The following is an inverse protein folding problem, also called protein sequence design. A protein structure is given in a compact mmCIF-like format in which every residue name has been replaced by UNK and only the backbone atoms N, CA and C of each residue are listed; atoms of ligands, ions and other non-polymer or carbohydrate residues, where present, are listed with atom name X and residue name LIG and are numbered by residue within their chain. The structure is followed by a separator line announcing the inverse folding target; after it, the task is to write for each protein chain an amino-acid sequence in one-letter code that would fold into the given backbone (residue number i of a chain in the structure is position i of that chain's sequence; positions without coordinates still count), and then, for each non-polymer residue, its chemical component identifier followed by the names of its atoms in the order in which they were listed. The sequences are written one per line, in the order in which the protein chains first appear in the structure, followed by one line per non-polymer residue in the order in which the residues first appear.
data_IF_824824520271
#
_entry.id   IF_824824520271
#
_cell.length_a   1.000
_cell.length_b   1.000
_cell.length_c   1.000
_cell.angle_alpha   90.00
_cell.angle_beta   90.00
_cell.angle_gamma   90.00
#
_symmetry.space_group_name_H-M   'P 1'
#
loop_
_entity.id
_entity.type
_entity.pdbx_description
1 polymer ?
#
# COMPACT_ATOMS: atom_id res chain seq x y z
N UNK A 1 -13.84 -15.74 -21.54
CA UNK A 1 -13.43 -16.18 -20.52
C UNK A 1 -13.83 -15.57 -19.40
N UNK A 2 -14.60 -16.42 -18.15
CA UNK A 2 -14.60 -15.15 -16.98
C UNK A 2 -13.90 -15.90 -16.12
N UNK A 3 -12.88 -15.69 -15.21
CA UNK A 3 -11.98 -15.91 -14.41
C UNK A 3 -12.46 -16.19 -13.46
N UNK A 4 -13.22 -16.79 -12.64
CA UNK A 4 -13.38 -16.99 -11.17
C UNK A 4 -12.50 -16.95 -10.25
N UNK A 5 -12.63 -15.33 -9.30
CA UNK A 5 -11.92 -15.04 -8.29
C UNK A 5 -11.56 -16.70 -7.51
N UNK A 6 -10.05 -17.22 -7.31
CA UNK A 6 -9.93 -18.06 -6.75
C UNK A 6 -9.91 -17.18 -5.06
N UNK A 7 -11.18 -17.63 -4.49
CA UNK A 7 -11.02 -17.03 -3.38
C UNK A 7 -10.36 -18.22 -2.61
N UNK A 8 -9.24 -18.22 -2.28
CA UNK A 8 -9.13 -19.42 -1.04
C UNK A 8 -7.26 -18.98 -0.85
N UNK A 9 -7.55 -17.51 0.47
CA UNK A 9 -6.23 -17.61 0.59
C UNK A 9 -6.04 -18.84 1.61
N UNK A 10 -4.78 -19.21 2.21
CA UNK A 10 -4.31 -19.95 3.15
C UNK A 10 -4.72 -19.74 4.63
N UNK A 11 -5.31 -20.53 5.58
CA UNK A 11 -5.93 -20.38 6.74
C UNK A 11 -4.41 -19.80 7.69
N UNK A 12 -4.42 -18.49 7.77
CA UNK A 12 -3.87 -18.08 9.30
C UNK A 12 -1.92 -18.98 9.17
N UNK A 13 -1.21 -18.47 8.69
CA UNK A 13 0.39 -18.91 8.86
C UNK A 13 0.62 -18.32 9.86
N UNK A 14 1.14 -19.05 10.85
CA UNK A 14 2.66 -18.92 11.84
C UNK A 14 3.02 -17.47 12.33
N UNK A 15 2.59 -17.07 13.57
CA UNK A 15 3.35 -16.34 14.53
C UNK A 15 5.04 -16.28 14.18
N UNK A 16 5.72 -15.94 13.90
CA UNK A 16 7.45 -15.92 13.91
C UNK A 16 7.79 -15.18 14.89
N UNK A 17 8.08 -16.38 16.37
CA UNK A 17 9.11 -15.18 17.11
C UNK A 17 10.50 -15.15 16.74
N UNK A 18 10.97 -14.73 16.98
CA UNK A 18 12.75 -14.05 17.27
C UNK A 18 13.52 -15.12 17.60
N UNK A 19 15.10 -15.63 16.72
CA UNK A 19 15.90 -16.64 17.37
C UNK A 19 17.09 -16.12 18.10
N UNK A 20 17.07 -16.97 18.85
CA UNK A 20 19.04 -16.76 19.37
C UNK A 20 19.13 -18.51 19.23
N UNK A 21 20.39 -18.41 18.59
CA UNK A 21 20.99 -19.60 17.51
C UNK A 21 21.57 -20.20 19.02
N UNK A 22 22.08 -20.54 19.96
CA UNK A 22 22.70 -21.20 20.96
C UNK A 22 22.02 -21.59 21.61
N UNK A 23 20.44 -21.91 21.90
CA UNK A 23 19.41 -22.20 23.16
C UNK A 23 19.59 -23.69 22.62
N UNK A 24 19.42 -24.74 23.01
CA UNK A 24 19.34 -26.54 23.10
C UNK A 24 17.27 -26.92 23.27
N UNK A 25 17.38 -27.47 22.23
CA UNK A 25 15.90 -27.80 21.70
C UNK A 25 14.79 -27.79 23.01
N UNK A 26 13.54 -27.16 23.87
CA UNK A 26 12.76 -27.68 24.31
C UNK A 26 11.63 -28.33 24.19
N UNK A 27 11.21 -29.35 24.55
CA UNK A 27 9.81 -30.27 24.01
C UNK A 27 8.46 -29.21 23.91
N UNK A 28 8.69 -28.09 24.24
CA UNK A 28 7.70 -26.65 23.63
C UNK A 28 7.90 -26.87 22.30
N UNK A 29 9.26 -26.17 21.99
CA UNK A 29 9.76 -26.47 20.49
C UNK A 29 9.46 -27.50 19.33
N UNK A 30 9.85 -28.88 19.74
CA UNK A 30 9.25 -30.07 18.85
C UNK A 30 7.91 -30.48 18.32
N UNK A 31 6.98 -29.38 19.17
CA UNK A 31 5.15 -29.26 19.55
C UNK A 31 5.04 -28.34 18.70
N UNK A 32 5.78 -27.05 18.24
CA UNK A 32 5.76 -26.14 17.39
C UNK A 32 5.74 -26.80 16.10
N UNK A 33 7.57 -27.14 15.69
CA UNK A 33 8.33 -27.91 14.44
C UNK A 33 7.02 -28.89 13.74
N UNK A 34 6.23 -29.69 15.10
CA UNK A 34 5.47 -31.21 14.46
C UNK A 34 4.56 -29.91 14.01
N UNK A 35 3.48 -29.21 14.54
CA UNK A 35 2.14 -28.43 13.94
C UNK A 35 2.83 -27.41 13.05
N UNK A 36 4.00 -27.37 12.48
CA UNK A 36 4.11 -26.07 11.23
C UNK A 36 4.50 -27.79 10.05
N UNK A 37 4.72 -28.41 10.14
CA UNK A 37 5.30 -29.24 9.43
C UNK A 37 3.87 -29.98 8.92
N UNK A 38 2.70 -30.03 9.94
CA UNK A 38 1.64 -30.57 9.34
C UNK A 38 0.69 -29.61 8.59
N UNK A 39 0.78 -28.23 8.77
CA UNK A 39 0.42 -27.43 8.18
C UNK A 39 0.70 -27.40 6.39
N UNK A 40 2.09 -27.32 6.29
CA UNK A 40 2.53 -27.30 5.43
C UNK A 40 2.23 -28.45 4.08
N UNK A 41 2.33 -29.82 5.13
CA UNK A 41 1.68 -30.85 4.34
C UNK A 41 -0.04 -30.84 4.15
N UNK A 42 -0.58 -30.07 4.80
CA UNK A 42 -2.03 -30.17 4.11
C UNK A 42 -2.26 -28.91 3.32
N UNK A 43 -1.34 -28.00 3.57
CA UNK A 43 -1.29 -27.11 2.36
C UNK A 43 -0.82 -27.50 1.05
N UNK A 44 -0.05 -28.71 0.94
CA UNK A 44 0.65 -29.33 -0.16
C UNK A 44 -0.25 -30.55 -0.65
N UNK A 45 -1.33 -30.67 0.13
CA UNK A 45 -2.24 -31.93 -0.27
C UNK A 45 -3.51 -30.94 -1.20
N UNK A 46 -4.08 -29.50 0.31
CA UNK A 46 -5.21 -28.86 -0.81
C UNK A 46 -4.76 -27.92 -2.15
N UNK A 47 -3.22 -28.03 -2.11
CA UNK A 47 -2.66 -27.41 -3.97
C UNK A 47 -2.96 -29.14 -5.02
N UNK A 48 -2.77 -29.72 -4.25
CA UNK A 48 -2.44 -31.31 -4.84
C UNK A 48 -3.86 -31.99 -5.18
N UNK A 49 -4.86 -31.36 -4.64
CA UNK A 49 -6.33 -31.90 -4.95
C UNK A 49 -6.73 -30.62 -6.02
N UNK A 50 -6.49 -29.49 -5.26
CA UNK A 50 -6.54 -28.74 -6.84
C UNK A 50 -6.08 -28.61 -8.36
N UNK A 51 -5.11 -29.77 -8.17
CA UNK A 51 -4.37 -29.81 -9.17
C UNK A 51 -4.60 -31.20 -9.75
N UNK A 52 -5.39 -32.02 -9.35
CA UNK A 52 -5.73 -33.60 -9.60
C UNK A 52 -4.80 -34.08 -9.61
N UNK A 53 -3.92 -34.24 -8.36
CA UNK A 53 -2.39 -34.79 -8.16
C UNK A 53 -2.88 -35.52 -6.77
N UNK A 54 -2.43 -36.99 -7.02
CA UNK A 54 -2.97 -37.65 -6.15
C UNK A 54 -1.68 -37.84 -5.03
N UNK A 55 -1.69 -36.90 -4.09
CA UNK A 55 -0.88 -37.34 -2.91
C UNK A 55 -1.45 -38.37 -1.77
N UNK A 56 -0.22 -39.25 -2.43
CA UNK A 56 -0.62 -40.51 -1.46
C UNK A 56 -0.32 -40.46 0.43
N UNK A 57 -1.05 -40.55 1.34
CA UNK A 57 -1.14 -40.24 2.80
C UNK A 57 -0.08 -41.07 3.48
N UNK A 58 0.14 -42.22 2.55
CA UNK A 58 1.21 -43.28 2.94
C UNK A 58 2.37 -43.33 1.90
N UNK A 59 2.45 -41.99 1.57
CA UNK A 59 4.45 -41.22 0.72
C UNK A 59 5.20 -41.39 1.70
N UNK A 60 5.79 -42.79 1.27
CA UNK A 60 7.26 -43.26 1.99
C UNK A 60 8.35 -41.84 2.59
N UNK A 61 8.43 -40.75 1.47
CA UNK A 61 9.05 -39.95 1.66
C UNK A 61 8.71 -38.67 2.25
N UNK A 62 7.00 -38.25 2.49
CA UNK A 62 6.46 -37.58 3.38
C UNK A 62 6.48 -38.31 4.60
N UNK A 63 6.18 -39.21 4.95
CA UNK A 63 7.04 -39.79 6.64
C UNK A 63 8.16 -40.03 6.48
N UNK A 64 9.22 -40.10 5.74
CA UNK A 64 10.57 -39.84 5.99
C UNK A 64 11.14 -38.69 6.76
N UNK A 65 10.31 -37.37 5.92
CA UNK A 65 10.75 -36.21 6.29
C UNK A 65 10.16 -35.72 7.54
N UNK A 66 8.84 -36.26 8.14
CA UNK A 66 8.00 -36.26 9.19
C UNK A 66 8.94 -36.96 9.97
N UNK A 67 9.96 -37.74 10.10
CA UNK A 67 10.62 -38.58 11.32
C UNK A 67 11.84 -37.51 11.14
N UNK A 68 12.27 -37.23 9.76
CA UNK A 68 13.61 -36.67 10.30
C UNK A 68 13.38 -35.07 10.66
N UNK A 69 12.43 -34.30 10.49
CA UNK A 69 11.85 -33.15 11.41
C UNK A 69 11.92 -33.70 12.60
N UNK A 70 11.13 -34.59 13.31
CA UNK A 70 10.86 -35.41 14.45
C UNK A 70 12.08 -35.95 15.23
N UNK A 71 13.22 -36.49 14.20
CA UNK A 71 14.20 -36.89 15.01
C UNK A 71 15.32 -36.03 15.47
N UNK A 72 15.45 -34.44 15.26
CA UNK A 72 15.84 -34.19 15.86
C UNK A 72 17.81 -33.95 15.42
N UNK A 73 17.76 -34.55 14.43
CA UNK A 73 19.34 -35.00 14.39
C UNK A 73 19.72 -33.64 13.65
N UNK A 74 19.20 -32.69 13.09
CA UNK A 74 19.08 -31.82 11.71
C UNK A 74 18.62 -30.43 12.47
N UNK A 75 19.62 -29.58 12.15
CA UNK A 75 20.29 -27.96 12.40
C UNK A 75 18.65 -27.85 11.79
N UNK A 76 18.60 -27.52 10.47
CA UNK A 76 17.80 -27.40 9.07
C UNK A 76 17.67 -28.58 8.32
N UNK A 77 16.03 -28.16 8.06
CA UNK A 77 15.86 -29.04 6.72
C UNK A 77 15.15 -28.03 5.41
N UNK A 78 15.88 -28.28 4.03
CA UNK A 78 15.43 -27.56 3.29
C UNK A 78 14.14 -28.68 2.39
N UNK A 79 13.18 -27.42 2.02
CA UNK A 79 11.97 -28.34 1.77
C UNK A 79 12.00 -26.89 0.17
N UNK A 80 11.63 -28.02 -0.97
CA UNK A 80 11.63 -27.25 -2.52
C UNK A 80 10.30 -27.45 -2.55
N UNK A 81 9.47 -26.11 -2.48
CA UNK A 81 8.03 -26.07 -2.91
C UNK A 81 8.05 -25.49 -4.23
N UNK A 82 7.53 -25.91 -5.21
CA UNK A 82 6.99 -25.37 -6.26
C UNK A 82 6.00 -24.72 -6.41
N UNK A 83 5.58 -23.32 -6.78
CA UNK A 83 4.36 -22.37 -7.30
C UNK A 83 4.02 -22.30 -8.11
N UNK A 84 2.60 -22.10 -8.70
CA UNK A 84 2.46 -23.16 -10.08
C UNK A 84 2.35 -21.03 -10.28
N UNK A 85 3.13 -20.36 -11.62
CA UNK A 85 2.83 -19.46 -12.21
C UNK A 85 2.54 -19.77 -13.69
N UNK A 86 1.66 -19.12 -14.70
CA UNK A 86 1.11 -19.49 -16.25
C UNK A 86 1.81 -21.00 -16.62
N UNK A 87 1.14 -21.87 -15.59
CA UNK A 87 1.15 -23.64 -15.65
C UNK A 87 2.78 -23.93 -15.99
N UNK A 88 3.53 -23.12 -15.12
CA UNK A 88 5.23 -23.49 -14.89
C UNK A 88 5.34 -23.59 -12.91
N UNK A 89 5.76 -24.75 -12.85
CA UNK A 89 6.46 -25.08 -11.20
C UNK A 89 7.74 -24.06 -11.31
N UNK A 90 7.33 -23.32 -9.82
CA UNK A 90 8.68 -22.46 -9.91
C UNK A 90 9.17 -22.49 -8.75
N UNK A 91 10.50 -23.11 -8.19
CA UNK A 91 10.94 -23.94 -7.10
C UNK A 91 11.16 -22.57 -6.39
N UNK A 92 10.61 -22.73 -5.20
CA UNK A 92 11.05 -21.83 -3.97
C UNK A 92 11.68 -22.55 -2.67
N UNK A 93 12.50 -22.43 -2.10
CA UNK A 93 13.42 -23.21 -0.82
C UNK A 93 13.05 -22.93 0.57
N UNK A 94 12.16 -23.95 1.32
CA UNK A 94 12.07 -23.02 2.35
C UNK A 94 12.68 -24.36 3.21
N UNK A 95 13.50 -23.41 4.96
CA UNK A 95 14.45 -23.72 6.04
C UNK A 95 14.17 -23.77 6.74
N UNK A 96 13.80 -25.36 7.45
CA UNK A 96 13.06 -25.66 8.61
C UNK A 96 14.57 -25.59 9.77
N UNK A 97 14.59 -24.51 10.42
CA UNK A 97 15.11 -24.41 11.97
C UNK A 97 14.43 -24.06 12.89
N UNK A 98 14.62 -24.74 13.89
CA UNK A 98 14.57 -24.54 15.22
C UNK A 98 12.81 -24.09 15.34
N UNK A 99 11.88 -25.30 14.52
CA UNK A 99 10.25 -24.52 14.55
C UNK A 99 10.15 -23.60 13.87
N UNK A 100 10.77 -22.98 13.01
CA UNK A 100 10.37 -22.05 11.89
C UNK A 100 10.50 -22.10 10.60
N UNK A 101 9.73 -22.06 10.00
CA UNK A 101 9.79 -22.59 8.41
C UNK A 101 10.21 -20.71 7.84
N UNK A 102 11.44 -20.63 7.18
CA UNK A 102 11.82 -19.17 6.47
C UNK A 102 12.04 -19.85 5.19
N UNK A 103 11.48 -19.06 4.42
CA UNK A 103 11.93 -18.92 2.72
C UNK A 103 13.58 -18.87 2.89
N UNK A 104 13.89 -19.28 1.66
CA UNK A 104 15.23 -18.93 1.12
C UNK A 104 15.86 -17.18 1.25
N UNK A 105 14.45 -16.61 0.72
CA UNK A 105 15.14 -15.31 0.29
C UNK A 105 15.35 -14.39 1.33
N UNK A 106 14.60 -15.01 2.44
CA UNK A 106 14.81 -14.05 3.49
C UNK A 106 16.34 -14.39 4.38
N UNK A 107 17.22 -15.57 4.61
CA UNK A 107 18.25 -16.12 4.39
C UNK A 107 19.47 -15.37 3.42
N UNK A 108 19.10 -15.45 1.97
CA UNK A 108 19.99 -15.19 1.13
C UNK A 108 20.40 -13.87 1.06
N UNK A 109 21.78 -12.81 0.63
CA UNK A 109 21.94 -12.16 0.50
C UNK A 109 20.36 -11.20 -0.79
N UNK A 110 20.10 -10.10 -0.67
CA UNK A 110 19.23 -9.50 -2.04
C UNK A 110 20.26 -9.53 -3.12
N UNK A 111 21.34 -9.42 -3.02
CA UNK A 111 22.23 -9.31 -4.32
C UNK A 111 22.31 -11.06 -5.28
N UNK A 112 21.87 -12.09 -4.69
CA UNK A 112 20.95 -13.37 -4.72
C UNK A 112 19.77 -13.79 -4.76
N UNK A 113 18.92 -12.55 -4.72
CA UNK A 113 18.02 -13.21 -5.23
C UNK A 113 17.47 -13.01 -6.82
N UNK A 114 16.51 -13.25 -7.17
CA UNK A 114 16.38 -13.69 -8.16
C UNK A 114 14.78 -13.43 -9.18
N UNK A 115 14.62 -13.69 -9.78
CA UNK A 115 12.95 -13.58 -10.46
C UNK A 115 11.93 -14.38 -9.67
N UNK A 116 12.24 -15.29 -9.45
CA UNK A 116 11.29 -16.38 -8.67
C UNK A 116 11.27 -15.71 -7.28
N UNK A 117 12.58 -15.53 -6.75
CA UNK A 117 12.25 -14.83 -5.72
C UNK A 117 11.28 -13.33 -5.42
N UNK A 118 11.38 -12.54 -6.28
CA UNK A 118 10.56 -11.83 -6.61
C UNK A 118 9.04 -12.08 -6.87
N UNK A 119 8.77 -12.19 -7.50
CA UNK A 119 7.53 -13.17 -7.96
C UNK A 119 6.65 -13.70 -6.66
N UNK A 120 7.68 -14.38 -5.62
CA UNK A 120 7.16 -15.10 -4.26
C UNK A 120 7.06 -13.85 -3.33
N UNK A 121 7.79 -12.63 -3.35
CA UNK A 121 7.77 -11.38 -2.44
C UNK A 121 6.82 -10.76 -3.11
N UNK A 122 5.97 -10.76 -4.14
CA UNK A 122 5.06 -9.98 -5.01
C UNK A 122 3.62 -10.66 -4.64
N UNK A 123 3.17 -11.31 -4.17
CA UNK A 123 1.99 -12.39 -4.09
C UNK A 123 1.94 -12.90 -3.02
N UNK A 124 2.75 -13.37 -2.28
CA UNK A 124 2.70 -13.63 -0.74
C UNK A 124 2.29 -12.55 0.48
N UNK A 125 1.68 -12.53 1.09
CA UNK A 125 1.40 -11.87 2.91
C UNK A 125 2.60 -12.26 3.31
N UNK A 126 3.17 -11.45 3.42
CA UNK A 126 4.44 -11.21 4.79
C UNK A 126 3.91 -10.77 5.72
N UNK A 127 4.99 -11.53 6.68
CA UNK A 127 5.36 -11.45 7.86
C UNK A 127 5.09 -9.80 8.75
N UNK A 128 4.49 -9.24 9.68
CA UNK A 128 4.07 -8.14 10.08
C UNK A 128 5.22 -7.99 10.99
N UNK A 129 6.49 -8.09 10.69
CA UNK A 129 7.60 -7.76 11.14
C UNK A 129 8.82 -6.84 10.35
N UNK A 130 9.65 -6.06 10.70
CA UNK A 130 10.16 -5.05 10.27
C UNK A 130 11.00 -5.68 9.15
N UNK A 131 11.79 -6.40 9.42
CA UNK A 131 13.03 -7.25 8.80
C UNK A 131 12.41 -7.60 7.70
N UNK A 132 11.28 -8.48 7.64
CA UNK A 132 10.51 -9.16 6.65
C UNK A 132 10.44 -7.94 5.62
N UNK A 133 9.82 -6.96 6.17
CA UNK A 133 8.74 -5.83 5.69
C UNK A 133 9.91 -4.42 4.62
N UNK A 134 10.94 -4.66 5.19
CA UNK A 134 12.15 -4.05 4.48
C UNK A 134 12.78 -5.13 3.36
N UNK A 135 13.42 -5.62 4.06
CA UNK A 135 14.18 -6.85 3.01
C UNK A 135 13.25 -7.14 2.05
N UNK A 136 12.28 -7.44 1.78
CA UNK A 136 11.33 -7.70 0.62
C UNK A 136 11.00 -6.58 0.05
N UNK A 137 10.74 -5.30 0.72
CA UNK A 137 10.51 -3.85 -0.01
C UNK A 137 11.83 -3.55 -1.02
N UNK A 138 13.15 -3.55 -0.48
CA UNK A 138 13.98 -3.68 -1.39
C UNK A 138 14.34 -4.08 -2.47
N UNK A 139 14.28 -5.52 -1.91
CA UNK A 139 13.82 -6.58 -3.00
C UNK A 139 13.02 -5.87 -4.24
N UNK A 140 12.01 -5.81 -3.84
CA UNK A 140 11.02 -5.87 -4.52
C UNK A 140 11.27 -4.55 -5.94
N UNK A 141 11.66 -3.21 -5.22
CA UNK A 141 12.27 -2.33 -5.76
C UNK A 141 13.49 -2.46 -6.58
N UNK A 142 14.70 -3.37 -5.96
CA UNK A 142 15.29 -3.21 -7.20
C UNK A 142 15.02 -4.41 -8.75
N UNK A 143 13.78 -5.43 -8.51
CA UNK A 143 13.76 -5.93 -9.53
C UNK A 143 12.54 -4.80 -10.34
N UNK A 144 11.86 -4.12 -9.92
CA UNK A 144 10.93 -3.11 -10.32
C UNK A 144 11.97 -2.22 -11.53
N UNK A 145 13.19 -1.73 -10.88
CA UNK A 145 14.18 -0.77 -11.79
C UNK A 145 14.51 -2.06 -12.69
N UNK A 146 15.10 -2.96 -11.98
CA UNK A 146 16.00 -3.88 -13.58
C UNK A 146 14.97 -4.22 -14.52
N UNK A 147 13.87 -4.89 -14.24
CA UNK A 147 12.68 -4.92 -15.18
C UNK A 147 12.43 -3.97 -16.42
N UNK A 148 12.12 -2.70 -15.68
CA UNK A 148 11.82 -1.50 -16.76
C UNK A 148 12.98 -1.46 -17.67
N UNK A 149 14.31 -1.84 -17.53
CA UNK A 149 15.63 -1.59 -18.93
C UNK A 149 15.81 -2.56 -19.37
N UNK A 150 15.78 -4.10 -18.39
CA UNK A 150 16.30 -5.76 -19.23
C UNK A 150 15.48 -6.19 -19.89
N UNK A 151 13.88 -5.35 -18.90
CA UNK A 151 12.54 -6.40 -19.43
C UNK A 151 12.90 -8.10 -19.32
N UNK A 152 12.45 -8.45 -20.58
CA UNK A 152 12.20 -10.18 -20.87
C UNK A 152 13.48 -10.44 -20.51
N UNK A 153 15.15 -10.25 -20.10
CA UNK A 153 15.76 -10.56 -19.96
C UNK A 153 15.91 -11.00 -18.72
N UNK A 154 15.31 -10.04 -17.42
CA UNK A 154 15.00 -10.40 -16.10
C UNK A 154 14.65 -12.14 -16.12
N UNK A 155 15.16 -13.17 -16.02
CA UNK A 155 14.00 -14.64 -16.32
C UNK A 155 14.44 -15.09 -15.01
N UNK A 156 14.15 -15.90 -14.21
CA UNK A 156 14.21 -16.75 -13.22
C UNK A 156 15.88 -17.69 -12.80
N UNK A 157 16.56 -17.37 -13.88
CA UNK A 157 18.24 -17.82 -13.39
C UNK A 157 19.18 -16.77 -13.26
N UNK A 158 18.56 -15.78 -13.39
CA UNK A 158 19.06 -14.75 -13.57
C UNK A 158 19.13 -13.63 -12.02
N UNK A 159 20.48 -13.75 -11.20
CA UNK A 159 20.42 -13.50 -10.08
C UNK A 159 20.23 -11.50 -10.02
N UNK A 160 19.76 -10.99 -8.90
CA UNK A 160 19.87 -9.65 -8.89
C UNK A 160 21.27 -8.82 -9.08
N UNK A 161 22.36 -9.73 -8.67
CA UNK A 161 24.02 -8.86 -9.15
C UNK A 161 24.44 -8.78 -10.66
N UNK A 162 23.87 -9.99 -11.40
CA UNK A 162 23.78 -9.97 -12.64
C UNK A 162 22.99 -9.17 -13.43
N UNK A 163 21.82 -9.25 -13.09
CA UNK A 163 20.90 -8.13 -13.74
C UNK A 163 21.31 -6.49 -13.44
N UNK A 164 21.38 -6.55 -12.41
CA UNK A 164 22.11 -4.85 -11.93
C UNK A 164 23.44 -4.64 -13.33
N UNK A 165 24.33 -5.41 -13.09
CA UNK A 165 25.26 -5.47 -14.25
C UNK A 165 24.67 -4.85 -15.93
N UNK A 166 23.22 -5.86 -16.06
CA UNK A 166 23.15 -5.68 -17.03
C UNK A 166 22.25 -4.49 -17.12
N UNK A 167 21.46 -3.88 -16.32
CA UNK A 167 20.77 -2.49 -16.18
C UNK A 167 22.03 -1.42 -16.56
N UNK A 168 22.95 -1.17 -15.67
CA UNK A 168 24.10 -0.20 -16.27
C UNK A 168 24.59 -0.20 -17.35
N UNK A 169 24.95 -1.19 -18.49
CA UNK A 169 25.01 -1.37 -19.48
C UNK A 169 23.79 -0.71 -20.07
N UNK A 170 22.69 -1.08 -19.89
CA UNK A 170 21.61 -0.47 -20.81
C UNK A 170 21.50 1.11 -20.67
N UNK A 171 21.28 1.60 -19.56
CA UNK A 171 21.11 3.10 -19.14
C UNK A 171 22.48 3.56 -19.67
N UNK A 172 23.50 3.02 -19.73
CA UNK A 172 24.89 3.72 -21.02
C UNK A 172 24.52 3.76 -22.26
N UNK A 173 23.98 2.35 -22.60
CA UNK A 173 23.73 2.60 -24.00
C UNK A 173 22.57 2.84 -24.65
N UNK A 174 21.61 3.59 -23.78
CA UNK A 174 20.75 4.17 -24.39
C UNK A 174 20.30 5.65 -23.45
N UNK A 175 21.32 6.75 -23.42
CA UNK A 175 20.56 7.68 -22.60
C UNK A 175 19.62 8.59 -22.87
N UNK A 176 19.08 8.69 -21.62
CA UNK A 176 17.58 9.53 -21.47
C UNK A 176 17.77 10.86 -21.29
N UNK A 177 16.22 11.45 -20.70
CA UNK A 177 16.64 12.86 -20.46
C UNK A 177 16.35 12.64 -18.73
N UNK A 178 15.60 11.39 -18.36
CA UNK A 178 16.15 10.98 -17.07
C UNK A 178 17.06 10.39 -16.46
N UNK A 179 18.15 9.99 -17.21
CA UNK A 179 19.48 9.52 -16.78
C UNK A 179 20.21 9.77 -15.30
N UNK A 180 19.93 11.13 -15.05
CA UNK A 180 20.34 11.12 -13.86
C UNK A 180 19.86 10.84 -12.44
N UNK A 181 18.12 11.08 -12.98
CA UNK A 181 17.21 10.51 -11.84
C UNK A 181 17.36 9.18 -11.98
N UNK A 182 17.81 7.71 -12.99
CA UNK A 182 17.77 6.44 -13.03
C UNK A 182 18.85 6.01 -11.84
N UNK A 183 20.69 7.24 -12.60
CA UNK A 183 21.42 6.51 -11.55
C UNK A 183 21.05 7.06 -9.98
N UNK A 184 20.68 8.36 -9.51
CA UNK A 184 19.85 8.34 -8.36
C UNK A 184 19.47 7.21 -7.74
N UNK A 185 18.41 6.61 -8.31
CA UNK A 185 17.68 5.96 -8.22
C UNK A 185 18.68 4.27 -7.87
N UNK A 186 19.46 4.21 -8.43
CA UNK A 186 20.42 3.38 -8.61
C UNK A 186 21.57 3.28 -7.65
N UNK A 187 21.84 4.24 -7.25
CA UNK A 187 22.87 4.78 -6.19
C UNK A 187 21.63 4.17 -4.77
N UNK A 188 20.59 4.54 -4.91
CA UNK A 188 20.34 5.00 -3.54
C UNK A 188 19.35 3.18 -2.75
N UNK A 189 19.03 2.91 -4.10
CA UNK A 189 19.09 1.04 -3.87
C UNK A 189 20.42 0.13 -3.20
N UNK A 190 21.63 0.80 -4.03
CA UNK A 190 22.29 0.15 -3.34
C UNK A 190 23.21 0.27 -1.62
N UNK A 191 22.54 1.54 -1.28
CA UNK A 191 22.80 2.32 -0.33
C UNK A 191 21.43 2.01 0.59
N UNK A 192 20.73 1.35 0.63
CA UNK A 192 19.22 1.05 1.04
C UNK A 192 19.77 -0.85 1.46
N UNK A 193 20.49 -1.36 1.02
CA UNK A 193 20.90 -2.06 0.49
C UNK A 193 22.17 -2.49 2.04
N UNK A 194 23.09 -1.51 1.99
CA UNK A 194 23.94 -1.45 2.91
C UNK A 194 23.16 -0.82 4.33
N UNK A 195 22.19 -0.20 4.20
CA UNK A 195 21.61 0.56 5.44
C UNK A 195 20.82 -0.74 6.01
N UNK A 196 20.13 -1.43 5.48
CA UNK A 196 19.73 -2.37 5.74
C UNK A 196 20.83 -3.60 6.66
N UNK A 197 21.79 -3.87 6.29
CA UNK A 197 22.76 -4.48 7.08
C UNK A 197 22.84 -3.92 8.05
N UNK A 198 23.79 -2.88 7.96
CA UNK A 198 23.72 -2.42 9.45
C UNK A 198 22.41 -2.46 10.25
N UNK A 199 21.14 -2.06 9.84
CA UNK A 199 20.48 -2.25 10.70
C UNK A 199 20.25 -4.16 11.56
N UNK A 200 20.51 -4.91 10.66
CA UNK A 200 20.25 -6.08 10.74
C UNK A 200 21.79 -6.79 12.13
N UNK A 201 23.03 -5.65 11.97
CA UNK A 201 23.67 -6.16 13.09
C UNK A 201 23.29 -5.45 14.16
N UNK A 202 22.52 -4.41 14.38
CA UNK A 202 21.99 -3.85 15.54
C UNK A 202 21.48 -4.45 16.26
N UNK A 203 21.70 -4.69 17.60
CA UNK A 203 21.28 -5.29 18.55
C UNK A 203 19.96 -5.28 19.55
N UNK A 204 19.13 -3.99 19.26
CA UNK A 204 18.11 -3.88 18.79
C UNK A 204 17.08 -4.16 17.70
N UNK A 205 15.54 -4.47 18.04
CA UNK A 205 15.22 -4.51 16.76
C UNK A 205 13.46 -3.81 16.98
N UNK A 206 13.54 -3.73 15.70
CA UNK A 206 12.21 -2.41 16.09
C UNK A 206 11.25 -3.39 15.67
N UNK A 207 9.68 -2.91 16.36
CA UNK A 207 8.61 -3.65 15.84
C UNK A 207 7.99 -3.26 14.52
N UNK A 208 7.31 -3.71 13.99
CA UNK A 208 6.51 -2.96 12.59
C UNK A 208 5.74 -1.59 13.08
N UNK A 209 5.41 -1.60 14.43
CA UNK A 209 4.29 -0.70 14.58
C UNK A 209 5.24 0.65 14.89
N UNK A 210 6.32 0.67 15.59
CA UNK A 210 7.28 1.84 15.53
C UNK A 210 8.01 2.26 13.85
N UNK A 211 8.51 1.13 12.99
CA UNK A 211 8.38 1.56 11.96
C UNK A 211 7.46 2.26 11.48
N UNK A 212 5.97 1.67 11.53
CA UNK A 212 5.25 2.79 10.97
C UNK A 212 4.48 3.95 11.57
N UNK A 213 5.39 4.20 12.75
CA UNK A 213 5.20 5.52 13.34
C UNK A 213 6.77 6.57 13.07
N UNK A 214 7.80 5.83 12.55
CA UNK A 214 9.01 6.76 11.90
C UNK A 214 8.70 7.00 10.36
N UNK A 215 7.93 6.26 9.54
CA UNK A 215 7.32 6.34 8.63
C UNK A 215 6.17 8.00 8.70
N UNK A 216 5.42 7.80 9.67
CA UNK A 216 4.07 8.57 9.59
C UNK A 216 4.80 9.87 10.26
N UNK A 217 6.29 10.22 11.17
CA UNK A 217 6.43 11.39 11.47
C UNK A 217 7.50 11.81 9.87
N UNK A 218 8.01 11.02 9.02
CA UNK A 218 8.93 11.32 8.18
C UNK A 218 7.55 11.89 7.11
N UNK A 219 7.08 11.31 6.80
CA UNK A 219 5.37 12.30 5.75
C UNK A 219 5.03 13.29 6.47
N UNK A 220 4.57 13.17 7.51
CA UNK A 220 4.64 15.01 8.00
C UNK A 220 5.65 16.13 7.92
N UNK A 221 7.02 15.40 7.63
CA UNK A 221 7.91 16.42 7.72
C UNK A 221 7.90 16.94 6.11
N UNK A 222 7.70 15.74 5.47
CA UNK A 222 7.40 16.51 4.01
C UNK A 222 6.41 17.44 3.75
N UNK A 223 5.58 17.39 4.32
CA UNK A 223 4.19 18.40 3.55
C UNK A 223 4.59 19.26 4.49
N UNK A 224 5.47 19.84 5.28
CA UNK A 224 5.84 21.28 6.11
C UNK A 224 6.48 21.86 5.39
N UNK A 225 5.71 22.94 4.61
CA UNK A 225 6.64 24.11 3.96
C UNK A 225 7.15 24.86 4.59
N UNK A 226 7.06 25.03 5.92
CA UNK A 226 7.64 26.26 6.84
C UNK A 226 8.82 26.09 6.99
N UNK A 227 9.79 26.04 6.80
CA UNK A 227 11.61 25.71 7.58
C UNK A 227 11.30 25.41 8.65
N UNK A 228 10.80 26.62 9.92
CA UNK A 228 11.00 26.60 11.24
C UNK A 228 9.90 25.65 11.86
N UNK A 229 8.93 25.74 11.47
CA UNK A 229 8.44 24.33 11.98
C UNK A 229 8.21 23.33 11.77
N UNK A 230 8.84 22.74 10.13
CA UNK A 230 9.62 21.79 10.19
C UNK A 230 11.01 21.35 11.19
N UNK A 231 11.50 22.13 11.30
CA UNK A 231 12.96 22.04 11.93
C UNK A 231 12.38 21.67 13.68
N UNK A 232 11.23 22.43 14.38
CA UNK A 232 10.78 22.62 15.52
C UNK A 232 10.32 20.80 15.83
N UNK A 233 9.34 20.51 14.29
CA UNK A 233 8.70 18.64 14.47
C UNK A 233 9.82 18.27 14.85
N UNK A 234 10.77 18.27 13.68
CA UNK A 234 12.20 17.17 13.92
C UNK A 234 13.19 16.68 14.99
N UNK A 235 12.84 18.18 15.69
CA UNK A 235 13.59 18.29 17.00
C UNK A 235 12.35 17.33 18.40
N UNK A 236 10.97 17.57 17.78
CA UNK A 236 10.50 17.08 19.06
C UNK A 236 10.53 15.59 18.85
N UNK A 237 10.35 15.04 17.45
CA UNK A 237 10.50 13.63 17.30
C UNK A 237 11.89 13.13 16.64
N UNK A 238 12.99 13.42 17.22
CA UNK A 238 14.29 12.99 16.80
C UNK A 238 14.16 11.70 17.31
N UNK A 239 14.85 10.61 16.69
CA UNK A 239 15.64 9.40 16.63
C UNK A 239 15.71 9.23 17.97
N UNK A 240 15.60 8.11 19.02
CA UNK A 240 15.61 8.02 20.19
C UNK A 240 17.12 7.39 20.33
N UNK A 241 17.01 6.16 19.58
CA UNK A 241 18.09 5.30 19.53
C UNK A 241 18.87 4.90 18.04
N UNK A 242 19.94 4.05 18.11
CA UNK A 242 20.64 4.25 17.32
C UNK A 242 19.40 3.51 16.15
N UNK A 243 19.27 2.36 16.37
CA UNK A 243 17.83 1.55 15.29
C UNK A 243 16.97 2.10 15.27
N UNK A 244 16.69 3.46 15.75
CA UNK A 244 15.51 4.64 15.12
C UNK A 244 15.82 5.21 14.20
N UNK A 245 17.31 5.37 14.47
CA UNK A 245 18.04 6.74 13.53
C UNK A 245 18.28 5.77 12.12
N UNK A 246 19.07 4.43 12.24
CA UNK A 246 19.39 4.01 10.56
C UNK A 246 17.60 3.43 10.21
N UNK A 247 16.27 3.11 10.92
CA UNK A 247 15.51 3.15 10.16
C UNK A 247 14.65 4.25 9.91
N UNK A 248 15.11 5.52 10.27
CA UNK A 248 14.59 6.01 9.87
C UNK A 248 15.46 6.97 8.42
N UNK A 249 16.83 6.90 8.32
CA UNK A 249 17.41 7.35 6.70
C UNK A 249 17.06 5.92 6.27
N UNK A 250 16.82 4.68 6.43
CA UNK A 250 16.20 3.89 5.30
C UNK A 250 14.83 4.45 4.76
N UNK A 251 13.95 4.81 5.63
CA UNK A 251 12.21 4.81 5.17
C UNK A 251 12.47 6.14 4.26
N UNK A 252 14.01 7.45 4.77
CA UNK A 252 13.51 8.51 4.12
C UNK A 252 14.06 8.45 3.03
N UNK A 253 15.37 7.43 2.39
CA UNK A 253 15.86 7.34 1.06
C UNK A 253 14.89 6.40 0.19
N UNK A 254 14.24 5.18 1.00
CA UNK A 254 13.07 4.59 0.12
C UNK A 254 11.99 5.70 -0.10
N UNK A 255 11.79 6.34 0.94
CA UNK A 255 10.45 7.33 0.10
C UNK A 255 11.38 8.64 -0.96
N UNK A 256 12.27 9.01 -0.94
CA UNK A 256 13.19 9.62 -1.75
C UNK A 256 12.98 9.24 -3.41
N UNK A 257 13.31 8.01 -2.85
CA UNK A 257 13.40 6.90 -4.31
C UNK A 257 12.36 6.59 -5.00
N UNK A 258 11.68 6.32 -4.52
CA UNK A 258 9.85 5.39 -4.94
C UNK A 258 9.40 6.68 -5.67
N UNK A 259 9.40 8.48 -5.01
CA UNK A 259 9.04 9.22 -5.43
C UNK A 259 9.74 9.71 -6.44
N UNK A 260 10.72 9.39 -6.60
CA UNK A 260 11.69 9.91 -7.84
C UNK A 260 11.44 8.70 -8.72
N UNK A 261 11.32 7.95 -8.63
CA UNK A 261 10.63 6.79 -9.65
C UNK A 261 9.68 7.03 -10.37
N UNK A 262 8.46 7.28 -9.38
CA UNK A 262 7.07 8.25 -9.84
C UNK A 262 7.14 9.05 -10.53
N UNK A 263 8.25 10.27 -10.42
CA UNK A 263 8.05 11.22 -11.15
C UNK A 263 8.68 11.26 -12.58
N UNK A 264 9.75 9.75 -12.54
CA UNK A 264 10.06 9.93 -14.17
C UNK A 264 9.46 8.73 -14.85
N UNK A 265 8.39 8.23 -14.33
CA UNK A 265 7.13 7.47 -15.15
C UNK A 265 8.13 6.06 -14.85
N UNK A 266 8.68 5.45 -13.83
CA UNK A 266 8.93 4.01 -13.94
C UNK A 266 8.28 3.28 -12.96
N UNK A 267 7.34 3.88 -12.19
CA UNK A 267 6.29 3.32 -12.24
C UNK A 267 4.85 3.18 -12.25
N UNK A 268 4.88 3.56 -13.76
CA UNK A 268 3.29 4.06 -14.39
C UNK A 268 2.79 2.78 -14.82
N UNK A 269 3.63 1.34 -15.07
CA UNK A 269 3.12 0.15 -15.19
C UNK A 269 1.92 -0.60 -13.81
N UNK A 270 2.50 0.58 -12.92
CA UNK A 270 1.44 -0.26 -11.61
C UNK A 270 0.57 0.63 -11.18
N UNK A 271 -0.19 1.96 -12.31
CA UNK A 271 -0.84 2.56 -11.76
C UNK A 271 -2.05 2.68 -11.74
N UNK A 272 -3.21 2.72 -11.79
CA UNK A 272 -4.94 2.50 -11.19
C UNK A 272 -5.38 2.67 -12.30
N UNK A 273 -5.36 2.26 -14.04
CA UNK A 273 -5.91 2.60 -14.65
C UNK A 273 -7.39 2.47 -14.70
N UNK A 274 -8.01 3.55 -14.77
CA UNK A 274 -9.87 3.39 -15.43
C UNK A 274 -10.07 3.35 -16.75
N UNK A 275 -9.38 3.10 -17.16
CA UNK A 275 -10.12 2.53 -18.55
C UNK A 275 -10.38 0.73 -18.27
N UNK A 276 -10.84 0.61 -19.03
CA UNK A 276 -12.27 -0.67 -18.78
C UNK A 276 -10.59 -1.61 -19.95
N UNK A 277 -10.58 -2.74 -19.21
CA UNK A 277 -9.53 -3.74 -20.10
C UNK A 277 -8.01 -4.08 -19.73
N UNK A 278 -7.53 -2.82 -18.90
CA UNK A 278 -6.27 -3.51 -18.67
C UNK A 278 -6.13 -4.04 -16.70
N UNK A 279 -5.99 -4.72 -16.59
CA UNK A 279 -5.40 -6.01 -15.23
C UNK A 279 -4.32 -4.87 -14.85
N UNK A 280 -4.88 -4.65 -13.32
CA UNK A 280 -4.13 -4.17 -12.38
C UNK A 280 -2.65 -4.24 -12.04
N UNK A 281 -1.99 -4.12 -12.40
CA UNK A 281 -0.71 -5.27 -12.33
C UNK A 281 -0.26 -4.84 -11.20
N UNK A 282 -0.59 -5.09 -9.17
CA UNK A 282 0.09 -4.69 -8.65
C UNK A 282 1.59 -4.61 -8.24
N UNK A 283 2.21 -3.66 -7.22
CA UNK A 283 3.81 -3.76 -7.59
C UNK A 283 3.56 -4.96 -6.40
N UNK A 284 2.70 -5.08 -5.33
CA UNK A 284 3.35 -6.30 -4.28
C UNK A 284 1.35 -6.44 -3.83
N UNK A 285 1.00 -7.38 -3.76
CA UNK A 285 -0.35 -7.72 -3.39
C UNK A 285 -0.93 -7.55 -1.89
N UNK A 286 0.14 -8.08 -0.80
CA UNK A 286 -0.23 -7.80 0.39
C UNK A 286 0.79 -7.69 1.05
N UNK A 287 1.74 -6.78 0.68
CA UNK A 287 2.97 -6.02 1.39
C UNK A 287 1.94 -5.08 2.37
N UNK A 288 2.61 -4.93 3.59
CA UNK A 288 1.98 -3.85 4.87
C UNK A 288 2.70 -2.66 4.65
N UNK A 289 3.97 -2.24 4.14
CA UNK A 289 5.00 -1.42 3.85
C UNK A 289 4.54 -0.80 2.55
N UNK A 290 5.20 -2.09 1.18
CA UNK A 290 5.06 -1.35 -0.27
C UNK A 290 3.25 -1.12 -0.39
N UNK A 291 2.62 -0.33 0.23
CA UNK A 291 0.99 -0.56 -0.67
C UNK A 291 0.89 1.40 -0.70
N UNK A 292 -0.08 1.79 -1.29
CA UNK A 292 -0.84 2.75 -1.77
C UNK A 292 -1.42 3.49 -0.27
N UNK A 293 -1.13 3.16 0.57
CA UNK A 293 -1.47 4.16 2.22
C UNK A 293 -0.64 3.97 2.91
N UNK A 294 0.84 3.67 2.78
CA UNK A 294 2.28 3.81 3.32
C UNK A 294 3.26 3.77 2.16
N UNK A 295 3.93 3.42 1.50
CA UNK A 295 5.36 3.59 0.75
C UNK A 295 4.62 4.06 -0.63
N UNK A 296 3.72 3.25 -1.22
CA UNK A 296 3.68 3.98 -2.54
C UNK A 296 1.71 5.16 -2.57
N UNK A 297 1.98 5.88 -1.40
CA UNK A 297 0.43 6.54 -1.50
C UNK A 297 0.97 7.66 -2.46
N UNK A 298 1.67 8.15 -3.26
CA UNK A 298 1.75 9.27 -4.21
C UNK A 298 1.53 8.50 -5.67
N UNK A 299 1.51 7.30 -5.88
CA UNK A 299 1.44 6.54 -7.11
C UNK A 299 0.00 6.74 -7.67
N UNK A 300 -0.90 6.42 -7.01
CA UNK A 300 -2.49 6.53 -7.31
C UNK A 300 -3.23 7.82 -6.49
N UNK A 301 -2.35 9.14 -5.95
CA UNK A 301 -2.71 9.88 -5.28
C UNK A 301 -3.03 10.63 -6.12
N UNK A 302 -2.95 11.26 -7.12
CA UNK A 302 -3.76 12.16 -8.42
C UNK A 302 -5.08 11.59 -8.73
N UNK A 303 -5.29 10.64 -8.84
CA UNK A 303 -6.43 9.81 -9.48
C UNK A 303 -7.30 9.79 -7.75
N UNK A 304 -6.80 9.41 -6.83
CA UNK A 304 -7.57 8.96 -5.42
C UNK A 304 -8.54 10.87 -4.89
N UNK A 305 -7.44 11.56 -5.31
CA UNK A 305 -7.53 13.00 -5.56
C UNK A 305 -8.65 13.34 -5.89
N UNK A 306 -8.59 12.93 -7.30
CA UNK A 306 -9.92 13.19 -8.43
C UNK A 306 -11.11 12.78 -8.08
N UNK A 307 -11.19 11.34 -7.79
CA UNK A 307 -12.35 10.53 -7.41
C UNK A 307 -12.54 11.38 -6.20
N UNK A 308 -12.23 11.28 -4.95
CA UNK A 308 -12.94 12.01 -3.97
C UNK A 308 -13.13 13.36 -4.24
N UNK A 309 -13.05 14.13 -5.17
CA UNK A 309 -13.34 15.49 -5.77
C UNK A 309 -14.67 15.28 -6.48
N UNK A 310 -14.80 14.41 -7.50
CA UNK A 310 -15.82 14.15 -7.91
C UNK A 310 -16.89 13.26 -7.09
N UNK A 311 -16.58 12.64 -5.66
CA UNK A 311 -17.59 11.98 -5.29
C UNK A 311 -18.33 13.32 -4.51
N UNK A 312 -17.04 14.18 -3.77
CA UNK A 312 -17.85 15.71 -3.05
C UNK A 312 -18.61 16.49 -4.22
N UNK A 313 -18.39 16.87 -5.44
CA UNK A 313 -18.53 17.38 -6.31
C UNK A 313 -20.26 16.70 -6.60
N UNK A 314 -20.46 15.76 -6.68
CA UNK A 314 -21.68 15.32 -6.80
C UNK A 314 -22.62 15.20 -5.52
N UNK A 315 -22.32 15.03 -4.12
CA UNK A 315 -22.84 15.35 -3.25
C UNK A 315 -23.54 16.69 -3.06
N UNK A 316 -22.54 17.64 -3.01
CA UNK A 316 -22.42 19.25 -3.18
C UNK A 316 -23.88 19.30 -4.19
N UNK A 317 -23.70 18.78 -5.28
CA UNK A 317 -24.67 18.45 -6.20
C UNK A 317 -26.41 18.23 -6.07
N UNK A 318 -25.95 17.10 -5.32
CA UNK A 318 -27.35 16.91 -4.56
C UNK A 318 -28.17 17.37 -3.46
N UNK A 319 -27.27 17.95 -2.92
CA UNK A 319 -27.78 18.79 -1.41
C UNK A 319 -28.61 19.80 -2.21
N UNK A 320 -27.72 20.66 -2.87
CA UNK A 320 -28.33 21.72 -4.05
C UNK A 320 -29.70 22.05 -4.49
N UNK A 321 -29.70 20.23 -5.11
CA UNK A 321 -30.72 20.23 -5.76
C UNK A 321 -32.15 19.66 -4.83
N UNK A 322 -32.21 19.50 -3.66
CA UNK A 322 -32.83 18.94 -3.20
C UNK A 322 -33.30 19.71 -2.12
N UNK A 323 -32.54 20.82 -1.68
CA UNK A 323 -32.63 22.69 -1.16
C UNK A 323 -33.42 23.27 -2.15
N UNK A 324 -33.01 23.45 -3.31
CA UNK A 324 -33.14 23.94 -4.64
C UNK A 324 -35.00 23.53 -4.81
N UNK A 325 -35.26 22.35 -4.76
CA UNK A 325 -37.17 21.56 -4.48
C UNK A 325 -37.74 22.06 -3.86
N UNK A 326 -37.19 21.93 -2.26
CA UNK A 326 -37.93 22.40 -0.71
C UNK A 326 -38.27 24.13 -1.08
N UNK A 327 -36.70 24.62 -2.17
CA UNK A 327 -37.39 26.19 -1.95
C UNK A 327 -38.31 26.84 -2.91
N UNK A 328 -38.79 25.89 -3.67
CA UNK A 328 -39.76 26.04 -5.00
C UNK A 328 -41.07 25.82 -4.24
N UNK A 329 -41.00 24.93 -3.26
CA UNK A 329 -42.19 24.77 -2.75
C UNK A 329 -42.46 26.01 -1.29
N UNK A 330 -41.36 26.67 -0.72
CA UNK A 330 -41.70 27.63 0.33
C UNK A 330 -41.92 29.03 -0.51
N UNK A 331 -42.45 29.79 0.83
CA UNK A 331 -43.40 30.90 0.65
C UNK A 331 -42.40 32.01 0.05
N UNK A 332 -43.61 33.01 -0.83
CA UNK A 332 -43.46 34.30 -2.13
C UNK A 332 -42.85 34.95 -1.08
N UNK A 333 -42.63 35.32 -0.25
CA UNK A 333 -41.72 36.64 0.70
C UNK A 333 -40.68 36.85 -0.22
N UNK A 334 -40.90 38.41 -0.73
CA UNK A 334 -39.71 38.95 -1.36
C UNK A 334 -38.76 39.83 -0.52
N UNK A 335 -37.17 39.62 -0.19
CA UNK A 335 -36.43 40.26 0.41
C UNK A 335 -35.58 41.41 -0.67
N UNK A 336 -35.03 42.30 -0.30
CA UNK A 336 -34.48 43.43 -0.96
C UNK A 336 -32.95 42.55 -2.07
N UNK A 337 -32.49 41.84 -1.38
CA UNK A 337 -31.31 41.36 -2.48
C UNK A 337 -31.24 39.76 -1.97
N UNK A 338 -30.61 39.04 -2.90
CA UNK A 338 -29.69 37.51 -2.92
C UNK A 338 -29.09 37.58 -1.80
N UNK A 339 -28.42 38.35 -1.05
CA UNK A 339 -28.10 37.96 0.08
C UNK A 339 -29.00 37.97 1.47
N UNK A 340 -29.59 39.39 1.45
CA UNK A 340 -30.56 39.13 2.88
C UNK A 340 -31.63 37.88 2.57
N UNK A 341 -31.96 37.89 1.31
CA UNK A 341 -32.63 36.43 1.12
C UNK A 341 -32.24 34.60 2.21
N UNK A 342 -30.88 35.08 1.40
CA UNK A 342 -29.99 33.93 1.98
C UNK A 342 -29.89 33.48 3.20
N UNK A 343 -29.45 35.08 4.00
CA UNK A 343 -29.44 34.76 5.67
C UNK A 343 -30.62 34.36 6.41
N UNK A 344 -31.78 35.12 5.95
CA UNK A 344 -33.50 34.88 6.15
C UNK A 344 -33.63 33.39 6.09
N UNK A 345 -33.26 33.09 4.91
CA UNK A 345 -33.54 31.20 4.53
C UNK A 345 -32.89 30.42 5.69
N UNK A 346 -31.42 31.14 5.68
CA UNK A 346 -30.44 30.15 6.65
C UNK A 346 -31.12 30.29 7.82
N UNK A 347 -31.55 30.87 8.54
CA UNK A 347 -32.06 30.72 9.36
C UNK A 347 -33.54 30.18 9.60
N UNK A 348 -34.20 30.30 8.85
CA UNK A 348 -35.77 29.58 8.67
C UNK A 348 -35.65 28.33 8.49
N UNK A 349 -34.84 27.63 7.32
CA UNK A 349 -34.76 25.88 6.90
C UNK A 349 -33.47 25.62 7.80
N UNK A 350 -33.31 26.18 8.60
CA UNK A 350 -31.77 25.61 9.67
C UNK A 350 -32.06 24.00 9.45
N UNK A 351 -33.23 23.38 10.02
CA UNK A 351 -33.52 22.15 10.65
C UNK A 351 -33.89 21.21 8.98
N UNK A 352 -34.30 21.50 8.22
CA UNK A 352 -34.27 21.02 6.99
C UNK A 352 -33.35 20.99 6.31
N UNK A 353 -32.33 21.46 6.11
CA UNK A 353 -31.17 21.78 5.69
C UNK A 353 -30.63 20.73 6.06
N UNK A 354 -30.18 20.63 7.28
CA UNK A 354 -29.67 20.03 8.50
C UNK A 354 -30.23 18.36 8.13
N UNK A 355 -30.93 18.01 8.12
CA UNK A 355 -31.97 17.40 7.29
C UNK A 355 -31.34 16.53 5.89
N UNK A 356 -31.34 17.17 5.00
CA UNK A 356 -31.27 17.12 3.90
C UNK A 356 -29.55 16.60 3.55
N UNK A 357 -28.63 17.16 4.55
CA UNK A 357 -27.31 17.36 4.13
C UNK A 357 -27.26 15.77 5.00
N UNK A 358 -27.81 15.66 6.48
CA UNK A 358 -27.65 14.20 7.29
C UNK A 358 -27.90 13.14 6.27
N UNK A 359 -29.04 13.21 6.06
CA UNK A 359 -29.73 12.44 4.82
C UNK A 359 -28.77 11.95 3.78
N UNK A 360 -27.98 12.52 3.20
CA UNK A 360 -27.56 12.41 2.25
C UNK A 360 -26.14 11.94 2.10
N UNK A 361 -25.51 12.44 3.44
CA UNK A 361 -24.31 12.11 4.04
C UNK A 361 -24.59 11.02 4.86
N UNK A 362 -25.44 9.96 5.26
CA UNK A 362 -25.78 9.07 5.70
C UNK A 362 -25.15 7.81 4.32
N UNK A 363 -26.11 8.49 3.42
CA UNK A 363 -25.83 7.57 2.18
C UNK A 363 -24.02 7.31 1.99
N UNK A 364 -22.94 8.00 2.57
CA UNK A 364 -22.00 7.97 1.89
C UNK A 364 -20.74 8.01 2.59
N UNK A 365 -20.10 7.25 2.91
CA UNK A 365 -18.82 6.98 4.03
C UNK A 365 -17.58 8.01 3.96
N UNK A 366 -17.66 9.60 3.93
CA UNK A 366 -16.86 10.43 3.99
C UNK A 366 -17.34 11.44 4.79
N UNK A 367 -15.99 11.81 5.47
CA UNK A 367 -15.90 12.57 6.33
C UNK A 367 -15.96 14.43 6.07
N UNK A 368 -17.53 14.55 4.96
CA UNK A 368 -17.42 15.73 4.33
C UNK A 368 -18.57 16.27 5.60
N UNK A 369 -18.30 17.18 5.73
CA UNK A 369 -19.54 17.90 6.94
C UNK A 369 -19.75 19.03 6.14
N UNK A 370 -20.61 19.58 6.27
CA UNK A 370 -21.39 20.82 6.14
C UNK A 370 -21.92 21.48 7.32
N UNK A 371 -20.82 22.58 8.24
CA UNK A 371 -21.98 22.64 9.65
C UNK A 371 -22.97 23.98 8.90
N UNK A 372 -23.51 24.39 10.06
CA UNK A 372 -24.85 25.50 10.13
C UNK A 372 -24.12 26.73 9.22
N UNK A 373 -22.75 27.35 9.59
CA UNK A 373 -21.98 28.37 9.26
C UNK A 373 -21.83 28.38 7.77
N UNK A 374 -22.45 27.30 7.63
CA UNK A 374 -22.18 27.36 5.51
C UNK A 374 -23.57 27.65 4.62
N UNK A 375 -24.48 27.51 5.87
CA UNK A 375 -26.12 27.11 5.12
C UNK A 375 -26.28 28.74 4.13
N UNK A 376 -25.82 29.35 4.70
CA UNK A 376 -25.74 30.80 3.63
C UNK A 376 -25.28 31.06 2.11
N UNK A 377 -24.02 30.42 2.26
CA UNK A 377 -23.15 30.61 1.21
C UNK A 377 -23.99 29.67 0.14
N UNK A 378 -24.33 28.34 0.49
CA UNK A 378 -24.98 27.03 0.18
C UNK A 378 -26.49 27.99 -0.70
N UNK A 379 -27.08 28.63 0.69
CA UNK A 379 -28.49 28.99 0.08
C UNK A 379 -28.26 30.15 -1.53
N UNK A 380 -27.62 31.19 -1.11
CA UNK A 380 -26.70 31.96 -1.89
C UNK A 380 -26.44 31.82 -3.29
N UNK A 381 -25.64 30.84 -3.51
CA UNK A 381 -25.28 30.30 -4.11
C UNK A 381 -26.56 29.46 -5.35
N UNK A 382 -27.44 28.92 -4.74
CA UNK A 382 -28.65 28.19 -5.11
C UNK A 382 -29.46 29.55 -5.92
N UNK A 383 -30.00 30.73 -5.03
CA UNK A 383 -30.54 31.68 -5.15
C UNK A 383 -29.88 32.34 -6.51
N UNK A 384 -28.30 32.77 -6.42
CA UNK A 384 -27.58 33.28 -7.93
C UNK A 384 -27.72 32.30 -8.97
N UNK A 385 -27.77 30.98 -8.91
CA UNK A 385 -27.54 29.60 -10.12
C UNK A 385 -29.38 29.76 -10.66
N UNK A 386 -30.11 30.11 -9.83
CA UNK A 386 -31.45 29.96 -10.91
C UNK A 386 -32.38 30.92 -10.48
N UNK A 387 -32.44 31.91 -11.76
CA UNK A 387 -33.52 32.86 -12.39
C UNK A 387 -34.85 33.05 -11.47
N UNK A 388 -35.41 31.29 -11.25
CA UNK A 388 -36.74 31.32 -11.33
C UNK A 388 -36.62 31.52 -10.01
N UNK A 389 -35.89 30.83 -9.03
CA UNK A 389 -35.94 31.40 -7.51
C UNK A 389 -35.31 32.72 -7.27
N UNK A 390 -34.52 33.08 -7.74
CA UNK A 390 -33.91 34.83 -8.17
C UNK A 390 -35.30 35.48 -8.27
N UNK A 391 -36.11 35.58 -8.78
CA UNK A 391 -37.36 36.04 -8.96
C UNK A 391 -38.41 36.05 -8.03
N UNK A 392 -38.63 34.59 -7.63
CA UNK A 392 -39.14 34.20 -6.50
C UNK A 392 -39.10 34.90 -5.04
N UNK A 393 -37.62 35.12 -4.44
CA UNK A 393 -37.53 35.55 -3.33
C UNK A 393 -36.81 37.00 -3.40
N UNK A 394 -36.17 37.63 -4.61
CA UNK A 394 -35.49 38.70 -4.61
C UNK A 394 -36.93 40.12 -5.28
N UNK A 395 -36.89 41.06 -5.10
CA UNK A 395 -38.19 42.70 -5.14
C UNK A 395 -37.14 42.98 -6.46
N UNK A 396 -37.80 42.82 -7.68
CA UNK A 396 -37.44 43.96 -8.76
C UNK A 396 -36.98 45.49 -8.28
N UNK A 397 -36.11 45.42 -8.55
CA UNK A 397 -35.35 47.20 -8.62
C UNK A 397 -36.69 48.07 -8.87
N UNK A 398 -37.30 48.96 -8.36
CA UNK A 398 -38.04 49.60 -8.48
C UNK A 398 -37.57 50.47 -8.97
N UNK A 399 -38.32 50.69 -10.94
CA UNK A 399 -37.62 51.71 -11.82
C UNK A 399 -37.60 52.88 -11.16
N UNK A 400 -37.09 53.87 -10.37
CA UNK A 400 -37.66 55.38 -10.26
C UNK A 400 -37.97 55.86 -11.70
N UNK A 401 -39.18 56.04 -11.72
CA UNK A 401 -39.74 56.79 -12.48
C UNK A 401 -39.81 58.39 -12.33
N UNK A 402 -38.44 58.93 -12.66
CA UNK A 402 -38.53 60.21 -12.56
C UNK A 402 -37.84 60.79 -11.23
#
# INVERSE_FOLDING_TARGET
MSWKLLKEQPPEWINLPNLDEHKLRTSKDRNADNRNAKKLIAWTHELAEQFDYPVDKNDPVLNQLLKQIQSGQYKEINIQASLLEDSKLQPTVFHFTYGKIISQIFIKDISDCNATDVLFLRNFKLPPDTFYQLKSAITILFSVFMEHFIGDAFQSSLDIRHALELTLQEIKNKPSPNQKAQEDIFLALIVLDGLLQQYCDLPEQLTFQELLKELDIIKALIKIRESEKRENLKKKNGPETLTQHCIRQILELFLKMINLAIDIGLLDKFKVSTMHGNANISIATNHLLLNEKKMLSRLNGDERSQRANQGKTQITKRIKQKIKEQLKTYSNEKYKSINEAAEQLSLLLADEITQIIHDDQQSYQHNFQYGEDHYFELLKSILRADTELKSQYTRKPLKNNK
#
